data_IF_329992229167
#
_entry.id   IF_329992229167
#
_cell.length_a   1.000
_cell.length_b   1.000
_cell.length_c   1.000
_cell.angle_alpha   90.00
_cell.angle_beta   90.00
_cell.angle_gamma   90.00
#
_symmetry.space_group_name_H-M   'P 1'
#
loop_
_entity.id
_entity.type
_entity.pdbx_description
1 polymer ?
#
# COMPACT_ATOMS: atom_id res chain seq x y z
N UNK A 1 27.64 -32.59 -14.33
CA UNK A 1 28.06 -31.51 -13.59
C UNK A 1 27.39 -30.79 -12.19
N UNK A 2 27.67 -30.76 -11.41
CA UNK A 2 26.96 -30.75 -9.65
C UNK A 2 26.27 -29.18 -10.35
N UNK A 3 24.67 -29.35 -10.24
CA UNK A 3 24.05 -27.78 -10.19
C UNK A 3 23.99 -27.69 -8.82
N UNK A 4 25.21 -26.62 -8.24
CA UNK A 4 25.11 -25.99 -7.29
C UNK A 4 24.07 -25.27 -7.38
N UNK A 5 22.86 -26.18 -6.13
CA UNK A 5 21.72 -25.32 -6.22
C UNK A 5 21.49 -24.21 -6.09
N UNK A 6 21.33 -22.89 -6.48
CA UNK A 6 21.91 -21.21 -6.43
C UNK A 6 20.74 -20.93 -5.24
N UNK A 7 21.10 -20.50 -4.39
CA UNK A 7 19.53 -19.99 -3.61
C UNK A 7 19.65 -18.46 -4.07
N UNK A 8 18.11 -18.33 -3.99
CA UNK A 8 18.27 -16.38 -4.34
C UNK A 8 18.02 -16.21 -2.84
N UNK A 9 18.27 -14.65 -2.54
CA UNK A 9 18.18 -14.17 -1.25
C UNK A 9 17.32 -12.83 -1.50
N UNK A 10 16.30 -12.88 -0.51
CA UNK A 10 15.30 -11.80 -0.82
C UNK A 10 14.98 -11.15 0.24
N UNK A 11 15.67 -10.01 0.32
CA UNK A 11 15.68 -8.73 1.37
C UNK A 11 14.19 -7.60 1.75
N UNK A 12 13.54 -8.04 2.56
CA UNK A 12 12.17 -7.47 3.13
C UNK A 12 11.05 -8.84 2.94
N UNK A 13 10.52 -8.98 3.79
CA UNK A 13 9.38 -10.07 3.64
C UNK A 13 7.82 -9.47 3.89
N UNK A 14 7.81 -7.71 3.46
CA UNK A 14 6.42 -6.97 2.75
C UNK A 14 5.91 -8.12 1.54
N UNK A 15 4.66 -6.99 1.51
CA UNK A 15 3.91 -8.03 0.23
C UNK A 15 4.46 -8.06 -0.90
N UNK A 16 5.56 -7.48 -1.24
CA UNK A 16 6.20 -7.58 -2.38
C UNK A 16 7.59 -8.67 -2.47
N UNK A 17 8.11 -8.69 -1.13
CA UNK A 17 9.33 -10.15 -1.09
C UNK A 17 8.93 -11.01 -0.73
N UNK A 18 7.40 -11.08 -0.25
CA UNK A 18 6.88 -12.33 0.24
C UNK A 18 6.10 -13.17 -0.84
N UNK A 19 5.57 -12.52 -1.94
CA UNK A 19 5.27 -12.42 -3.20
C UNK A 19 6.71 -13.32 -3.68
N UNK A 20 7.45 -12.28 -4.03
CA UNK A 20 8.99 -12.81 -4.30
C UNK A 20 9.62 -14.28 -4.07
N UNK A 21 9.29 -14.36 -2.99
CA UNK A 21 9.69 -15.90 -2.03
C UNK A 21 9.04 -16.79 -2.70
N UNK A 22 7.80 -16.65 -2.36
CA UNK A 22 6.70 -17.28 -3.21
C UNK A 22 6.89 -18.19 -4.18
N UNK A 23 6.86 -17.25 -5.22
CA UNK A 23 6.77 -17.49 -6.45
C UNK A 23 8.48 -18.19 -6.75
N UNK A 24 9.60 -17.66 -6.55
CA UNK A 24 10.72 -18.54 -6.47
C UNK A 24 10.76 -19.77 -6.26
N UNK A 25 10.51 -20.23 -4.96
CA UNK A 25 10.43 -21.17 -4.31
C UNK A 25 9.38 -22.16 -4.75
N UNK A 26 7.93 -22.10 -5.25
CA UNK A 26 7.45 -22.62 -6.19
C UNK A 26 7.88 -23.23 -7.25
N UNK A 27 9.21 -22.68 -7.75
CA UNK A 27 9.54 -23.66 -9.13
C UNK A 27 10.97 -24.22 -8.98
N UNK A 28 11.00 -24.90 -7.12
CA UNK A 28 12.33 -25.94 -7.06
C UNK A 28 13.47 -24.76 -6.88
N UNK A 29 13.29 -23.57 -6.35
CA UNK A 29 14.46 -23.27 -6.18
C UNK A 29 14.50 -22.71 -4.53
N UNK A 30 15.66 -22.98 -3.76
CA UNK A 30 15.67 -22.25 -2.72
C UNK A 30 15.82 -21.09 -2.52
N UNK A 31 14.88 -20.22 -1.60
CA UNK A 31 14.99 -19.06 -1.38
C UNK A 31 15.49 -18.70 0.50
N UNK A 32 16.16 -17.55 0.58
CA UNK A 32 16.74 -17.17 2.08
C UNK A 32 15.83 -15.61 2.17
N UNK A 33 14.76 -15.88 2.70
CA UNK A 33 14.20 -14.60 3.10
C UNK A 33 14.55 -14.10 4.48
N UNK A 34 14.75 -12.40 3.95
CA UNK A 34 15.16 -11.25 5.81
C UNK A 34 13.97 -10.90 5.58
N UNK A 35 13.83 -10.60 6.88
CA UNK A 35 13.11 -9.87 7.32
C UNK A 35 13.08 -9.52 8.84
N UNK A 36 13.72 -7.85 9.21
CA UNK A 36 13.93 -7.80 10.07
C UNK A 36 13.12 -7.66 11.37
N UNK A 37 11.59 -7.83 11.40
CA UNK A 37 10.55 -7.87 12.31
C UNK A 37 10.39 -9.00 13.27
N UNK A 38 10.53 -9.42 13.87
CA UNK A 38 10.28 -8.26 15.35
C UNK A 38 11.40 -7.71 15.88
N UNK A 39 12.60 -7.89 15.44
CA UNK A 39 14.49 -7.79 16.31
C UNK A 39 14.02 -6.67 15.99
N UNK A 40 13.89 -5.55 14.84
CA UNK A 40 14.02 -4.22 14.48
C UNK A 40 12.42 -4.08 13.88
N UNK A 41 11.93 -2.92 14.74
CA UNK A 41 10.65 -2.48 14.22
C UNK A 41 10.62 -1.38 13.48
N UNK A 42 9.50 -1.28 12.67
CA UNK A 42 9.44 0.14 11.80
C UNK A 42 8.48 1.05 12.46
N UNK A 43 8.68 2.40 11.91
CA UNK A 43 7.77 3.31 12.49
C UNK A 43 6.30 2.69 12.05
N UNK A 44 6.11 2.15 11.53
CA UNK A 44 4.37 2.13 10.91
C UNK A 44 3.89 0.51 11.25
N UNK A 45 5.19 -0.32 11.27
CA UNK A 45 4.46 -2.16 11.71
C UNK A 45 3.88 -2.31 12.89
N UNK A 46 3.47 -3.04 13.27
CA UNK A 46 2.78 -3.22 14.75
C UNK A 46 3.07 -4.51 15.04
N UNK A 47 3.38 -5.47 14.21
CA UNK A 47 4.04 -7.03 14.25
C UNK A 47 4.70 -7.25 13.63
N UNK A 48 5.36 -8.38 13.76
CA UNK A 48 6.51 -9.21 13.17
C UNK A 48 6.14 -9.99 11.71
N UNK A 49 4.47 -10.39 11.35
CA UNK A 49 4.21 -11.00 10.70
C UNK A 49 4.73 -10.37 9.42
N UNK A 50 4.93 -11.35 8.18
CA UNK A 50 4.89 -11.25 7.01
C UNK A 50 3.64 -10.54 6.06
N UNK A 51 4.23 -9.94 5.42
CA UNK A 51 2.94 -9.63 4.24
C UNK A 51 1.68 -8.23 5.18
N UNK A 52 2.30 -7.66 6.31
CA UNK A 52 1.91 -6.56 6.97
C UNK A 52 0.62 -5.55 6.29
N UNK A 53 0.26 -4.90 6.26
CA UNK A 53 -0.67 -3.76 5.55
C UNK A 53 -0.41 -2.41 6.77
N UNK A 54 0.35 -2.00 6.03
CA UNK A 54 0.44 -0.43 7.34
C UNK A 54 -0.79 0.55 6.79
N UNK A 55 -0.95 0.50 5.87
CA UNK A 55 -2.02 2.15 5.38
C UNK A 55 -3.63 1.43 5.46
N UNK A 56 -3.55 1.05 4.67
CA UNK A 56 -5.40 0.83 4.52
C UNK A 56 -5.61 -0.69 4.49
N UNK A 57 -6.82 -1.39 4.61
CA UNK A 57 -6.90 -2.49 4.96
C UNK A 57 -7.58 -3.24 3.56
N UNK A 58 -7.40 -2.09 2.25
CA UNK A 58 -7.98 -2.48 1.08
C UNK A 58 -7.25 -2.74 -0.31
N UNK A 59 -7.40 -3.53 -0.91
CA UNK A 59 -6.87 -3.88 -2.29
C UNK A 59 -6.82 -2.97 -3.18
N UNK A 60 -8.25 -2.13 -3.17
CA UNK A 60 -8.85 -1.57 -4.16
C UNK A 60 -9.94 -2.16 -4.83
N UNK A 61 -10.49 -1.55 -6.01
CA UNK A 61 -11.84 -2.10 -6.68
C UNK A 61 -11.84 -3.34 -7.22
N UNK A 62 -12.80 -4.11 -7.35
CA UNK A 62 -12.48 -5.52 -7.71
C UNK A 62 -12.76 -5.62 -9.16
N UNK A 63 -14.18 -4.62 -9.98
CA UNK A 63 -14.08 -4.82 -11.26
C UNK A 63 -13.12 -4.88 -12.18
N UNK A 64 -13.75 -6.17 -13.36
CA UNK A 64 -12.09 -5.83 -14.29
C UNK A 64 -12.47 -5.00 -15.34
N UNK A 65 -13.20 -3.97 -15.01
CA UNK A 65 -13.60 -2.20 -15.76
C UNK A 65 -12.66 -1.70 -15.16
N UNK A 66 -12.12 -1.95 -14.05
CA UNK A 66 -10.87 -0.80 -13.81
C UNK A 66 -9.71 -1.78 -13.92
N UNK A 67 -8.80 -0.58 -13.72
CA UNK A 67 -6.77 -1.35 -13.73
C UNK A 67 -6.66 -1.78 -12.49
N UNK A 68 -7.14 -1.57 -11.54
CA UNK A 68 -6.76 -2.44 -10.07
C UNK A 68 -7.39 -3.77 -10.46
N UNK A 69 -8.87 -3.82 -10.96
CA UNK A 69 -9.73 -5.36 -10.86
C UNK A 69 -8.66 -6.19 -12.18
N UNK A 70 -8.51 -5.31 -13.22
CA UNK A 70 -7.06 -6.20 -14.23
C UNK A 70 -6.19 -6.50 -13.37
N UNK A 71 -4.83 -5.60 -12.86
CA UNK A 71 -4.34 -6.00 -12.21
C UNK A 71 -4.37 -7.30 -11.20
N UNK A 72 -5.70 -7.30 -10.40
CA UNK A 72 -6.14 -8.57 -9.52
C UNK A 72 -5.79 -9.84 -10.25
N UNK A 73 -6.81 -10.01 -11.28
CA UNK A 73 -7.32 -10.84 -12.31
C UNK A 73 -5.55 -11.38 -12.83
N UNK A 74 -4.97 -10.68 -13.46
CA UNK A 74 -3.59 -11.05 -13.87
C UNK A 74 -2.80 -11.82 -12.65
N UNK A 75 -2.87 -10.93 -11.52
CA UNK A 75 -2.08 -11.91 -10.09
C UNK A 75 -2.57 -12.84 -10.08
N UNK A 76 -3.61 -13.05 -9.57
CA UNK A 76 -4.94 -14.25 -9.47
C UNK A 76 -4.64 -15.83 -10.79
N UNK A 77 -3.92 -15.50 -11.55
CA UNK A 77 -3.95 -16.06 -12.91
C UNK A 77 -2.40 -16.62 -12.85
N UNK A 78 -1.37 -15.90 -12.56
CA UNK A 78 -0.34 -15.86 -12.29
C UNK A 78 0.03 -16.80 -11.25
N UNK A 79 -1.18 -17.06 -10.25
CA UNK A 79 -0.75 -17.72 -8.95
C UNK A 79 -0.37 -17.00 -7.54
N UNK A 80 -0.67 -15.86 -7.46
CA UNK A 80 0.13 -14.92 -6.43
C UNK A 80 -0.43 -15.56 -5.12
N UNK A 81 0.57 -15.65 -4.29
CA UNK A 81 0.15 -15.72 -2.76
C UNK A 81 -0.64 -14.65 -1.64
N UNK A 82 0.00 -13.21 -2.16
CA UNK A 82 -0.95 -12.35 -2.00
C UNK A 82 -2.03 -12.56 -2.05
N UNK A 83 -2.78 -12.77 -3.25
CA UNK A 83 -4.05 -12.45 -4.25
C UNK A 83 -5.07 -14.00 -3.43
N UNK A 84 -3.90 -15.27 -2.82
CA UNK A 84 -4.64 -16.11 -2.44
C UNK A 84 -5.14 -15.55 -0.64
N UNK A 85 -4.24 -15.14 -0.23
CA UNK A 85 -4.75 -15.00 1.25
C UNK A 85 -5.82 -13.85 1.66
N UNK A 86 -5.25 -12.61 0.31
CA UNK A 86 -6.58 -11.36 0.23
C UNK A 86 -7.67 -12.55 0.06
N UNK A 87 -8.09 -13.50 -1.11
CA UNK A 87 -9.19 -13.61 -1.01
C UNK A 87 -10.22 -14.37 0.26
N UNK A 88 -9.25 -14.95 0.92
CA UNK A 88 -9.49 -16.06 2.07
C UNK A 88 -9.56 -15.17 3.25
N UNK A 89 -9.45 -13.63 3.21
CA UNK A 89 -9.02 -13.05 4.56
C UNK A 89 -10.18 -11.95 4.72
N UNK A 90 -11.44 -11.76 3.39
CA UNK A 90 -11.99 -10.95 3.02
C UNK A 90 -12.68 -10.36 4.19
N UNK A 91 -13.14 -9.38 4.21
CA UNK A 91 -14.63 -8.71 4.79
C UNK A 91 -14.72 -7.71 4.13
N UNK A 92 -16.58 -7.80 4.84
CA UNK A 92 -17.22 -6.21 4.14
C UNK A 92 -16.71 -4.88 3.53
N UNK A 93 -16.55 -4.56 2.05
CA UNK A 93 -16.37 -3.62 1.43
C UNK A 93 -16.93 -3.29 0.40
N UNK A 94 -18.28 -3.60 -0.02
CA UNK A 94 -19.09 -3.16 -1.22
C UNK A 94 -18.05 -3.66 -2.61
N UNK A 95 -17.91 -2.47 -3.45
CA UNK A 95 -16.86 -2.89 -4.64
C UNK A 95 -15.22 -3.28 -4.65
N UNK A 96 -14.87 -3.16 -3.20
CA UNK A 96 -13.47 -3.46 -3.09
C UNK A 96 -13.36 -4.27 -2.31
N UNK A 97 -11.92 -5.27 -2.52
CA UNK A 97 -11.50 -6.22 -1.67
C UNK A 97 -10.82 -5.67 -0.51
N UNK A 98 -11.23 -5.78 0.39
CA UNK A 98 -10.68 -5.60 1.94
C UNK A 98 -10.45 -6.47 2.49
N UNK A 99 -9.30 -6.87 3.60
CA UNK A 99 -8.92 -7.61 4.47
C UNK A 99 -9.02 -7.20 5.99
N UNK A 100 -9.14 -9.00 6.85
CA UNK A 100 -8.77 -8.58 8.06
C UNK A 100 -7.29 -8.93 8.03
N UNK A 101 -6.69 -7.54 8.86
CA UNK A 101 -5.13 -6.95 8.35
C UNK A 101 -4.65 -8.64 9.00
N UNK A 102 -4.86 -8.87 10.26
CA UNK A 102 -4.36 -9.89 11.33
C UNK A 102 -4.29 -11.26 10.49
N UNK A 103 -5.43 -11.59 10.50
CA UNK A 103 -5.53 -12.58 9.55
C UNK A 103 -5.20 -12.50 8.24
N UNK A 104 -4.98 -11.85 7.22
CA UNK A 104 -4.30 -11.71 5.99
C UNK A 104 -2.47 -12.29 6.07
N UNK A 105 -2.37 -11.52 7.34
CA UNK A 105 -0.43 -11.35 7.43
C UNK A 105 -0.05 -12.55 7.98
N UNK A 106 -1.14 -13.43 9.10
CA UNK A 106 -1.20 -14.32 9.98
C UNK A 106 -0.67 -15.87 8.59
N UNK A 107 -1.60 -15.45 7.54
CA UNK A 107 -1.99 -16.59 6.50
C UNK A 107 -0.55 -16.69 5.47
N UNK A 108 -0.10 -15.30 5.70
CA UNK A 108 1.21 -15.13 4.71
C UNK A 108 2.10 -15.49 5.36
N UNK A 109 2.43 -15.19 6.60
CA UNK A 109 3.17 -15.46 7.38
C UNK A 109 3.21 -17.59 7.50
N UNK A 110 2.10 -18.06 8.09
CA UNK A 110 2.26 -19.31 7.93
C UNK A 110 2.74 -19.96 6.66
N UNK A 111 1.97 -19.38 5.40
CA UNK A 111 2.72 -20.10 4.16
C UNK A 111 4.44 -20.06 3.67
N UNK A 112 4.35 -18.77 4.13
CA UNK A 112 5.51 -18.91 3.56
C UNK A 112 6.83 -19.62 5.02
N UNK A 113 6.34 -19.65 6.21
CA UNK A 113 7.17 -20.26 7.24
C UNK A 113 6.87 -21.89 6.83
N UNK A 114 5.76 -22.02 6.06
CA UNK A 114 5.97 -23.86 5.88
C UNK A 114 6.01 -24.18 4.53
N UNK A 115 6.98 -23.52 4.05
CA UNK A 115 7.41 -23.63 2.51
C UNK A 115 8.88 -24.31 2.76
N UNK A 116 8.83 -25.46 2.19
CA UNK A 116 10.23 -26.14 2.39
C UNK A 116 11.04 -25.70 1.14
N UNK A 117 11.25 -25.01 0.45
CA UNK A 117 12.08 -23.84 -0.15
C UNK A 117 12.80 -22.54 0.28
N UNK A 118 11.95 -22.44 1.42
CA UNK A 118 12.10 -21.03 1.97
C UNK A 118 12.50 -21.05 2.93
N UNK A 119 14.11 -20.24 3.89
CA UNK A 119 14.16 -20.53 4.66
C UNK A 119 14.29 -18.88 5.28
N UNK A 120 12.93 -18.50 6.52
CA UNK A 120 13.09 -17.37 7.03
C UNK A 120 13.76 -17.17 7.94
N UNK A 121 14.40 -15.71 7.37
CA UNK A 121 15.72 -15.57 8.92
C UNK A 121 15.19 -14.25 9.00
N UNK A 122 14.84 -14.25 10.22
CA UNK A 122 14.94 -12.82 11.43
C UNK A 122 15.74 -12.15 11.77
N UNK A 123 16.40 -11.30 10.12
CA UNK A 123 16.80 -10.30 10.92
C UNK A 123 17.55 -9.14 9.95
N UNK A 124 17.93 -8.12 10.18
CA UNK A 124 17.88 -7.39 9.06
C UNK A 124 19.38 -7.26 8.37
N UNK A 125 19.35 -6.79 7.29
CA UNK A 125 20.19 -6.86 6.44
C UNK A 125 20.72 -5.18 6.10
N UNK A 126 22.25 -5.38 6.66
CA UNK A 126 22.88 -3.74 6.62
C UNK A 126 23.62 -3.74 5.33
N UNK A 127 24.16 -5.41 4.56
CA UNK A 127 24.61 -5.16 3.30
C UNK A 127 24.17 -5.67 2.36
N UNK A 128 24.45 -4.94 0.81
CA UNK A 128 23.69 -5.95 0.22
C UNK A 128 24.25 -7.31 0.10
N UNK A 129 23.26 -8.45 -0.50
CA UNK A 129 23.33 -9.66 -0.65
C UNK A 129 24.16 -9.96 -1.27
N UNK A 130 24.95 -11.49 -1.84
CA UNK A 130 25.35 -11.88 -2.64
C UNK A 130 23.89 -12.06 -3.58
N UNK A 131 24.63 -11.98 -5.23
CA UNK A 131 23.79 -12.45 -6.55
C UNK A 131 23.77 -13.77 -6.74
N UNK A 132 22.40 -14.65 -6.83
CA UNK A 132 21.23 -14.00 -7.03
C UNK A 132 20.37 -13.31 -6.07
N UNK A 133 19.78 -11.79 -6.00
CA UNK A 133 19.12 -11.41 -5.17
C UNK A 133 17.46 -10.51 -5.40
N UNK A 134 17.13 -10.24 -4.86
CA UNK A 134 15.66 -9.47 -5.16
C UNK A 134 15.95 -8.54 -3.48
N UNK A 135 15.75 -7.67 -4.09
CA UNK A 135 15.70 -6.34 -2.89
C UNK A 135 14.24 -5.91 -2.65
N UNK A 136 13.38 -6.03 -1.27
CA UNK A 136 12.10 -5.67 -1.47
C UNK A 136 11.67 -5.24 -0.09
N UNK A 137 12.60 -4.32 0.28
CA UNK A 137 12.66 -3.78 1.40
C UNK A 137 11.75 -2.98 1.83
N UNK A 138 11.27 -2.60 0.36
CA UNK A 138 9.75 -1.02 0.52
C UNK A 138 10.26 -0.48 1.07
N UNK A 139 8.83 0.47 1.19
CA UNK A 139 9.15 2.01 1.19
C UNK A 139 9.63 2.75 2.65
N UNK A 140 9.90 1.71 3.78
CA UNK A 140 10.52 2.01 5.08
C UNK A 140 11.79 0.80 5.07
N UNK A 141 12.74 0.96 3.85
CA UNK A 141 14.00 0.30 3.83
C UNK A 141 14.93 0.76 4.96
N UNK A 142 15.65 0.42 5.89
CA UNK A 142 16.19 0.73 7.03
C UNK A 142 17.47 1.65 6.29
N UNK A 143 18.35 2.37 7.30
CA UNK A 143 19.07 3.15 6.67
C UNK A 143 20.06 2.99 6.32
N UNK A 144 20.87 1.38 6.83
CA UNK A 144 22.05 0.64 6.16
C UNK A 144 21.95 0.35 5.06
N UNK A 145 20.61 -0.27 4.87
CA UNK A 145 20.42 -0.85 3.19
C UNK A 145 20.03 0.58 2.87
N UNK A 146 19.35 1.33 3.14
CA UNK A 146 19.41 2.52 1.89
C UNK A 146 20.58 3.64 1.53
N UNK A 147 21.73 3.59 2.36
CA UNK A 147 23.52 3.94 2.01
C UNK A 147 23.74 2.74 1.18
N UNK A 148 23.54 1.78 1.29
CA UNK A 148 24.27 0.57 0.46
C UNK A 148 23.36 0.83 -1.27
N UNK A 149 22.24 1.10 -1.37
CA UNK A 149 21.50 0.95 -2.49
C UNK A 149 21.87 2.53 -3.06
N UNK A 150 22.06 3.50 -2.26
CA UNK A 150 22.37 4.90 -2.62
C UNK A 150 23.78 4.76 -3.09
N UNK A 151 24.93 4.17 -2.59
CA UNK A 151 26.02 3.93 -3.17
C UNK A 151 26.05 2.79 -4.28
N UNK A 152 25.52 2.16 -4.49
CA UNK A 152 24.80 1.14 -5.97
C UNK A 152 25.01 2.10 -6.86
N UNK A 153 23.69 2.48 -6.68
CA UNK A 153 23.12 3.73 -8.04
C UNK A 153 24.19 4.76 -8.33
N UNK A 154 25.07 5.60 -7.17
CA UNK A 154 25.66 6.92 -7.55
C UNK A 154 24.67 8.21 -7.57
N UNK A 155 22.90 7.60 -6.96
CA UNK A 155 21.75 8.70 -6.96
C UNK A 155 21.05 9.03 -5.41
N UNK A 156 20.79 9.94 -5.46
CA UNK A 156 20.36 10.29 -3.87
C UNK A 156 18.79 9.66 -4.12
N UNK A 157 18.32 8.43 -3.28
CA UNK A 157 16.84 8.63 -3.17
C UNK A 157 16.17 9.78 -3.54
N UNK A 158 15.02 9.48 -4.01
CA UNK A 158 13.58 10.22 -3.98
C UNK A 158 12.86 9.30 -3.04
N UNK A 159 12.00 10.53 -2.13
CA UNK A 159 11.05 10.34 -1.06
C UNK A 159 9.52 11.00 -1.47
N UNK A 160 8.62 10.65 -1.17
CA UNK A 160 7.48 10.62 -0.88
C UNK A 160 6.81 10.90 0.27
N UNK A 161 5.93 11.57 0.91
CA UNK A 161 4.92 11.15 2.41
C UNK A 161 4.09 10.10 2.27
N UNK A 162 3.62 9.60 2.91
CA UNK A 162 2.53 8.81 3.16
C UNK A 162 2.09 9.02 4.64
N UNK A 163 0.43 8.64 4.54
CA UNK A 163 -0.18 8.73 6.16
C UNK A 163 -0.95 7.94 6.48
N UNK A 164 -1.05 7.48 7.46
CA UNK A 164 -1.89 6.20 7.73
C UNK A 164 -2.85 6.87 8.61
N UNK A 165 -4.06 6.43 8.09
CA UNK A 165 -5.67 6.75 8.52
C UNK A 165 -6.50 6.22 9.73
N UNK A 166 -7.03 6.71 10.82
CA UNK A 166 -7.01 5.74 12.25
C UNK A 166 -7.94 5.08 11.87
N UNK A 167 -8.07 4.14 13.15
CA UNK A 167 -9.29 3.21 13.48
C UNK A 167 -9.75 3.20 14.53
N UNK A 168 -11.08 3.08 14.23
CA UNK A 168 -11.94 3.26 15.48
C UNK A 168 -12.98 2.23 16.06
N UNK A 169 -13.05 1.72 17.54
CA UNK A 169 -13.78 0.52 17.96
C UNK A 169 -15.72 1.01 17.34
N UNK A 170 -16.05 0.07 16.64
CA UNK A 170 -17.43 0.37 16.54
C UNK A 170 -18.69 0.34 17.61
N UNK A 171 -18.29 -0.05 18.56
CA UNK A 171 -19.00 0.32 19.43
C UNK A 171 -19.05 1.29 20.18
N UNK A 172 -18.21 2.39 19.70
CA UNK A 172 -18.59 3.76 20.80
C UNK A 172 -18.59 4.72 19.43
N UNK A 173 -19.04 4.53 18.46
CA UNK A 173 -19.58 4.95 17.43
C UNK A 173 -21.23 4.90 17.67
N UNK A 174 -21.30 6.18 17.36
CA UNK A 174 -23.16 6.50 17.77
C UNK A 174 -24.02 6.21 16.38
N UNK A 175 -24.16 5.01 16.46
CA UNK A 175 -25.23 4.70 15.43
C UNK A 175 -26.46 5.15 15.03
N UNK A 176 -27.16 5.94 16.13
CA UNK A 176 -28.35 7.43 15.55
C UNK A 176 -28.23 8.07 14.79
N UNK A 177 -26.68 8.20 15.12
CA UNK A 177 -26.28 9.54 13.86
C UNK A 177 -25.58 8.79 12.75
N UNK A 178 -26.12 7.73 12.23
CA UNK A 178 -24.99 7.25 11.77
C UNK A 178 -26.08 6.06 10.43
N UNK A 179 -25.79 5.57 9.38
CA UNK A 179 -26.47 4.63 8.33
C UNK A 179 -25.84 4.21 7.96
N UNK A 180 -25.94 2.10 7.51
CA UNK A 180 -25.09 1.97 6.61
C UNK A 180 -25.51 1.66 5.12
N UNK A 181 -24.75 1.81 4.04
CA UNK A 181 -25.16 1.88 3.07
C UNK A 181 -23.50 1.50 2.35
N UNK A 182 -23.94 1.13 1.18
CA UNK A 182 -22.91 1.14 -0.22
C UNK A 182 -23.13 2.75 -1.01
N UNK A 183 -22.44 3.28 -1.37
CA UNK A 183 -22.48 4.76 -2.44
C UNK A 183 -23.35 4.02 -3.77
N UNK A 184 -24.48 4.65 -4.25
CA UNK A 184 -25.51 4.18 -4.45
C UNK A 184 -25.94 2.81 -4.77
N UNK A 185 -26.30 1.97 -3.52
CA UNK A 185 -27.11 1.64 -3.09
C UNK A 185 -27.73 1.20 -1.67
N UNK A 186 -28.87 0.50 -1.74
CA UNK A 186 -29.82 0.71 -0.28
C UNK A 186 -29.04 -0.15 1.19
N UNK A 187 -28.59 -0.85 0.52
CA UNK A 187 -27.36 -2.09 1.75
C UNK A 187 -26.10 -1.50 1.46
N UNK A 188 -25.59 -1.93 2.78
CA UNK A 188 -23.98 -1.48 2.08
C UNK A 188 -23.43 -1.88 3.56
N UNK A 189 -21.87 -2.21 3.09
CA UNK A 189 -21.00 -2.77 4.27
C UNK A 189 -20.29 -1.38 4.97
N UNK A 190 -20.57 0.04 4.31
CA UNK A 190 -20.14 1.09 5.42
C UNK A 190 -20.76 1.61 6.14
N UNK A 191 -20.50 2.06 7.44
CA UNK A 191 -21.11 2.91 8.41
C UNK A 191 -20.65 4.62 7.86
N UNK A 192 -21.83 5.58 7.33
CA UNK A 192 -21.73 6.81 6.83
C UNK A 192 -21.82 7.87 8.13
N UNK A 193 -21.06 8.16 8.28
CA UNK A 193 -21.56 9.67 9.22
C UNK A 193 -21.59 10.36 8.93
N UNK A 194 -22.74 11.21 8.21
CA UNK A 194 -23.65 12.04 7.98
C UNK A 194 -23.38 13.98 8.98
N UNK A 195 -22.69 14.47 8.48
CA UNK A 195 -23.00 16.12 8.98
C UNK A 195 -23.52 16.79 7.69
N UNK A 196 -24.11 18.09 8.44
CA UNK A 196 -25.04 19.31 8.07
C UNK A 196 -23.60 20.47 7.64
N UNK A 197 -24.39 20.93 7.11
CA UNK A 197 -23.16 22.60 6.53
C UNK A 197 -22.77 23.28 8.27
N UNK A 198 -23.12 23.48 9.12
CA UNK A 198 -22.68 23.74 10.24
C UNK A 198 -21.87 23.19 10.81
N UNK A 199 -21.95 21.82 11.00
CA UNK A 199 -21.15 20.75 11.45
C UNK A 199 -19.68 20.57 10.64
N UNK A 200 -20.59 20.58 9.30
CA UNK A 200 -18.62 20.56 8.25
C UNK A 200 -17.98 21.66 8.25
N UNK A 201 -18.77 23.04 8.67
CA UNK A 201 -17.76 23.98 8.52
C UNK A 201 -17.52 24.38 9.94
N UNK A 202 -17.45 23.66 11.16
CA UNK A 202 -16.91 23.89 12.46
C UNK A 202 -15.65 22.65 12.19
N UNK A 203 -15.95 21.63 11.49
CA UNK A 203 -14.85 20.44 11.78
C UNK A 203 -13.51 20.79 10.32
N UNK A 204 -14.08 21.44 9.27
CA UNK A 204 -13.19 21.83 8.35
C UNK A 204 -12.32 22.97 8.59
N UNK A 205 -12.79 23.96 9.50
CA UNK A 205 -12.51 25.07 10.47
C UNK A 205 -11.11 24.71 11.32
N UNK A 206 -11.84 23.64 12.05
CA UNK A 206 -10.90 22.98 13.17
C UNK A 206 -9.55 22.13 12.70
N UNK A 207 -9.85 21.63 11.56
CA UNK A 207 -8.99 20.60 10.85
C UNK A 207 -8.33 21.50 9.93
N UNK A 208 -8.30 22.61 9.64
CA UNK A 208 -7.61 23.45 8.68
C UNK A 208 -6.27 24.08 9.77
N UNK A 209 -7.27 24.14 11.11
CA UNK A 209 -6.19 25.07 12.15
C UNK A 209 -5.17 23.93 13.42
N UNK A 210 -5.73 23.27 13.21
CA UNK A 210 -4.96 21.70 13.79
C UNK A 210 -3.83 21.45 13.86
N UNK A 211 -3.24 21.26 14.65
CA UNK A 211 -1.54 21.02 15.31
C UNK A 211 -1.10 19.56 14.54
N UNK A 212 0.09 20.22 13.50
CA UNK A 212 0.64 18.77 13.10
C UNK A 212 1.88 18.93 13.71
N UNK A 213 1.78 16.75 14.07
CA UNK A 213 3.09 16.55 14.45
C UNK A 213 4.72 16.99 13.60
N UNK A 214 5.99 17.16 14.73
CA UNK A 214 6.44 17.84 14.53
C UNK A 214 6.89 17.29 12.97
N UNK A 215 7.53 17.59 12.03
CA UNK A 215 8.59 16.75 10.91
C UNK A 215 9.98 17.53 10.90
N UNK A 216 10.36 16.29 11.14
CA UNK A 216 11.97 15.80 11.50
C UNK A 216 12.78 16.17 10.06
N UNK A 217 13.24 17.24 9.85
CA UNK A 217 14.36 18.07 9.44
C UNK A 217 14.16 17.62 7.39
N UNK A 218 12.82 18.62 7.43
CA UNK A 218 12.83 18.70 6.02
C UNK A 218 12.37 19.97 5.39
N UNK A 219 12.91 20.86 4.26
CA UNK A 219 12.58 21.94 3.93
C UNK A 219 11.28 22.03 3.15
N UNK A 220 10.07 23.07 3.24
CA UNK A 220 8.69 22.68 2.85
C UNK A 220 8.42 22.87 1.41
N UNK A 221 9.60 22.95 0.82
CA UNK A 221 9.82 23.28 -0.80
C UNK A 221 9.80 22.19 -1.68
N UNK A 222 10.55 20.84 -0.53
CA UNK A 222 10.51 19.59 -1.43
C UNK A 222 10.14 18.85 -1.06
N UNK A 223 8.75 19.04 -0.24
CA UNK A 223 7.52 17.68 -0.21
C UNK A 223 6.68 17.34 -1.39
N UNK A 224 7.46 16.15 -2.00
CA UNK A 224 6.26 15.58 -2.87
C UNK A 224 5.49 14.63 -2.54
N UNK A 225 4.03 15.26 -2.39
CA UNK A 225 2.77 14.03 -1.78
C UNK A 225 2.54 13.64 -2.95
N UNK A 226 2.21 12.35 -2.85
CA UNK A 226 1.60 11.01 -3.61
C UNK A 226 -0.11 11.81 -3.53
N UNK A 227 -0.85 12.38 -4.91
CA UNK A 227 -1.98 12.74 -4.65
C UNK A 227 -2.76 12.00 -4.08
N UNK A 228 -2.52 10.30 -4.43
CA UNK A 228 -3.64 9.12 -3.78
C UNK A 228 -3.54 9.47 -2.05
N UNK A 229 -2.49 10.01 -1.56
CA UNK A 229 -2.45 9.52 0.16
C UNK A 229 -1.96 10.76 0.73
N UNK A 230 -2.67 11.93 -0.13
CA UNK A 230 -2.83 13.28 0.84
C UNK A 230 -3.60 13.29 2.26
N UNK A 231 -2.72 13.46 3.23
CA UNK A 231 -3.39 13.56 4.56
C UNK A 231 -4.10 14.63 4.35
N UNK A 232 -5.73 14.34 5.17
CA UNK A 232 -6.84 14.69 5.13
C UNK A 232 -6.75 16.67 5.16
N UNK A 233 -5.78 17.45 6.35
CA UNK A 233 -5.64 18.50 6.74
C UNK A 233 -5.35 19.14 5.35
N UNK A 234 -4.15 18.54 4.92
CA UNK A 234 -3.79 18.78 3.58
C UNK A 234 -4.61 18.95 2.39
N UNK A 235 -5.29 17.92 2.47
CA UNK A 235 -6.73 18.91 1.34
C UNK A 235 -7.65 19.80 1.70
N UNK A 236 -7.82 19.82 2.68
CA UNK A 236 -8.96 20.85 3.95
C UNK A 236 -8.08 22.22 3.26
N UNK A 237 -6.91 22.45 3.68
CA UNK A 237 -5.91 23.52 3.19
C UNK A 237 -6.32 24.11 2.01
N UNK A 238 -6.61 23.16 0.59
CA UNK A 238 -6.76 23.80 -0.72
C UNK A 238 -8.23 24.55 -0.72
N UNK A 239 -9.02 24.62 -0.08
CA UNK A 239 -10.50 24.99 0.11
C UNK A 239 -11.50 24.31 0.72
N UNK A 240 -12.44 25.54 1.43
CA UNK A 240 -13.58 24.76 2.40
C UNK A 240 -14.02 23.46 1.58
N UNK A 241 -14.88 23.31 0.54
CA UNK A 241 -15.64 22.67 -0.62
C UNK A 241 -14.28 21.91 -0.86
N UNK A 242 -13.08 21.59 -0.92
CA UNK A 242 -11.83 20.49 -1.46
C UNK A 242 -12.80 18.95 -0.89
N UNK A 243 -13.20 18.96 0.30
CA UNK A 243 -12.92 17.51 0.75
C UNK A 243 -14.58 17.22 0.45
N UNK A 244 -15.51 17.66 0.02
CA UNK A 244 -16.93 17.58 -0.70
C UNK A 244 -16.61 16.71 -1.85
N UNK A 245 -15.85 16.81 -2.57
CA UNK A 245 -15.51 16.46 -3.76
C UNK A 245 -14.14 15.24 -3.60
N UNK A 246 -13.65 14.86 -2.57
CA UNK A 246 -13.32 13.74 -2.16
C UNK A 246 -13.24 12.96 -1.10
N UNK A 247 -13.10 13.05 -0.02
CA UNK A 247 -12.77 12.25 1.26
C UNK A 247 -14.47 12.40 1.27
N UNK A 248 -15.36 13.42 1.53
CA UNK A 248 -15.97 13.63 2.16
C UNK A 248 -17.42 13.75 1.51
N UNK A 249 -17.60 13.28 -0.13
CA UNK A 249 -18.50 13.56 -0.60
C UNK A 249 -19.61 13.10 -0.51
N UNK A 250 -20.86 13.34 -0.72
CA UNK A 250 -21.95 13.50 -0.09
C UNK A 250 -22.86 12.21 -0.87
N UNK A 251 -22.45 12.62 -2.44
CA UNK A 251 -23.75 12.22 -3.63
C UNK A 251 -23.71 10.96 -3.35
N UNK A 252 -24.42 9.74 -3.42
CA UNK A 252 -25.21 8.75 -3.64
C UNK A 252 -25.40 7.74 -2.83
N UNK A 253 -26.23 8.77 -1.57
CA UNK A 253 -26.52 8.20 -0.15
C UNK A 253 -28.10 8.74 -0.07
N UNK A 254 -28.41 9.23 -0.95
CA UNK A 254 -29.76 10.10 -0.71
C UNK A 254 -31.29 8.53 -0.54
N UNK A 255 -30.95 7.46 -1.38
CA UNK A 255 -32.25 6.54 -0.81
C UNK A 255 -31.68 5.75 0.57
N UNK A 256 -30.52 5.83 1.29
CA UNK A 256 -30.51 5.29 2.55
C UNK A 256 -30.55 6.29 3.55
N UNK A 257 -30.18 7.82 3.32
CA UNK A 257 -30.84 8.64 4.10
C UNK A 257 -32.06 9.08 4.25
N UNK A 258 -33.05 8.24 4.27
CA UNK A 258 -34.69 8.45 4.32
C UNK A 258 -34.83 9.80 3.45
N UNK A 259 -33.87 9.78 1.71
CA UNK A 259 -34.55 10.79 1.08
C UNK A 259 -33.54 12.26 1.44
N UNK A 260 -32.86 12.54 2.07
CA UNK A 260 -32.18 13.70 2.95
C UNK A 260 -31.04 13.48 2.47
N UNK A 261 -30.17 14.45 1.29
CA UNK A 261 -28.84 14.78 1.04
C UNK A 261 -27.89 15.01 1.88
N UNK A 262 -27.43 14.46 2.68
CA UNK A 262 -26.05 15.18 3.74
C UNK A 262 -25.74 16.26 3.11
N UNK A 263 -24.90 17.39 3.63
CA UNK A 263 -23.48 17.94 3.22
C UNK A 263 -22.50 17.33 3.14
N UNK A 264 -21.88 16.66 3.73
CA UNK A 264 -20.51 15.86 4.33
C UNK A 264 -20.81 14.45 4.44
N UNK A 265 -20.17 13.40 4.11
CA UNK A 265 -20.55 12.08 4.85
C UNK A 265 -19.01 11.41 5.00
N UNK A 266 -18.44 10.91 6.23
CA UNK A 266 -16.90 10.26 6.54
C UNK A 266 -17.73 8.53 6.26
N UNK A 267 -16.99 8.02 5.69
CA UNK A 267 -17.32 6.66 6.17
C UNK A 267 -16.11 5.95 6.97
N UNK A 268 -17.06 5.13 6.89
CA UNK A 268 -15.95 4.02 7.77
C UNK A 268 -16.32 2.49 7.35
N UNK A 269 -15.31 2.19 6.94
CA UNK A 269 -14.98 0.79 6.32
C UNK A 269 -14.19 -0.53 7.54
N UNK A 270 -15.07 -1.36 7.41
CA UNK A 270 -14.58 -2.47 8.64
C UNK A 270 -12.99 -2.99 8.06
N UNK A 271 -12.39 -3.37 9.16
CA UNK A 271 -10.93 -3.78 9.32
C UNK A 271 -10.95 -5.42 9.98
N UNK A 272 -11.41 -5.62 10.76
CA UNK A 272 -11.38 -6.80 10.99
C UNK A 272 -12.69 -7.81 10.70
N UNK A 273 -12.67 -9.34 10.58
CA UNK A 273 -13.49 -10.41 10.07
C UNK A 273 -14.96 -10.29 11.05
N UNK A 274 -14.58 -9.68 12.82
CA UNK A 274 -15.46 -9.42 13.72
C UNK A 274 -16.51 -8.41 13.51
N UNK A 275 -15.77 -7.44 12.78
CA UNK A 275 -16.74 -6.31 12.98
C UNK A 275 -16.68 -5.18 13.73
N UNK A 276 -15.42 -5.66 14.20
CA UNK A 276 -15.68 -4.37 16.07
C UNK A 276 -14.37 -3.11 15.30
N UNK A 277 -13.81 -2.95 14.89
CA UNK A 277 -12.78 -2.38 14.13
C UNK A 277 -13.23 -1.60 12.61
N UNK A 278 -12.87 -0.32 13.13
CA UNK A 278 -13.35 0.17 11.39
C UNK A 278 -12.53 1.63 11.23
N UNK A 279 -12.13 1.13 10.02
CA UNK A 279 -11.55 2.59 9.23
C UNK A 279 -11.72 3.41 8.61
N UNK A 280 -11.07 4.44 9.44
CA UNK A 280 -11.51 6.28 8.41
C UNK A 280 -11.87 6.41 7.54
N UNK A 281 -11.98 5.96 6.63
CA UNK A 281 -12.02 6.35 4.78
C UNK A 281 -11.28 7.66 4.49
N UNK A 282 -10.31 7.29 3.58
CA UNK A 282 -9.55 9.34 3.41
C UNK A 282 -9.22 10.07 3.86
N UNK A 283 -9.43 9.91 5.69
CA UNK A 283 -8.31 10.13 6.96
C UNK A 283 -7.00 10.08 7.07
N UNK A 284 -6.27 9.70 6.09
CA UNK A 284 -4.86 9.61 6.50
C UNK A 284 -4.44 11.34 6.77
N UNK A 285 -3.82 11.39 8.20
CA UNK A 285 -3.27 12.34 8.50
C UNK A 285 -2.00 12.21 9.34
N UNK A 286 -1.53 13.87 9.43
CA UNK A 286 -0.30 14.03 10.13
C UNK A 286 -0.68 14.94 11.56
N UNK A 287 -1.70 15.02 11.76
CA UNK A 287 -2.36 15.81 12.74
C UNK A 287 -1.98 14.86 13.99
N UNK A 288 -0.91 15.86 15.02
CA UNK A 288 -0.93 15.39 16.48
C UNK A 288 -2.18 14.49 17.12
N UNK A 289 -2.05 13.43 18.23
CA UNK A 289 -2.53 12.46 18.60
C UNK A 289 -4.12 13.09 19.18
N UNK A 290 -3.69 13.91 19.98
CA UNK A 290 -4.37 15.15 20.44
C UNK A 290 -5.60 15.47 19.49
N UNK A 291 -4.81 16.39 18.71
CA UNK A 291 -5.86 16.73 17.68
C UNK A 291 -6.56 16.04 16.66
N UNK A 292 -6.33 14.49 16.41
CA UNK A 292 -6.94 13.87 15.87
C UNK A 292 -8.00 13.12 16.66
N UNK A 293 -7.79 13.07 18.22
CA UNK A 293 -9.07 12.70 18.93
C UNK A 293 -9.90 14.01 19.11
N UNK A 294 -9.63 15.17 19.35
CA UNK A 294 -10.15 16.51 19.04
C UNK A 294 -10.99 16.81 18.02
N UNK A 295 -10.53 16.73 17.19
CA UNK A 295 -11.06 17.50 15.55
C UNK A 295 -11.93 15.79 15.34
N UNK A 296 -11.62 14.78 14.98
CA UNK A 296 -12.60 13.55 14.48
C UNK A 296 -13.51 13.30 15.17
N UNK A 297 -13.36 13.68 16.72
CA UNK A 297 -14.84 13.36 17.73
C UNK A 297 -15.63 15.26 17.26
N UNK A 298 -15.20 16.02 16.21
CA UNK A 298 -16.51 16.92 15.89
C UNK A 298 -17.44 16.36 14.73
N UNK A 299 -17.22 15.23 14.37
CA UNK A 299 -17.95 14.48 13.39
C UNK A 299 -19.03 14.01 14.35
N UNK A 300 -20.35 14.37 14.10
CA UNK A 300 -21.42 13.56 15.46
C UNK A 300 -21.41 12.34 15.50
N UNK A 301 -21.50 11.26 14.58
CA UNK A 301 -21.16 10.23 14.99
C UNK A 301 -20.21 9.95 15.72
N UNK A 302 -19.22 10.21 15.68
CA UNK A 302 -17.47 10.25 16.13
C UNK A 302 -17.42 10.64 17.49
N UNK A 303 -17.96 11.49 18.01
CA UNK A 303 -17.68 12.65 19.33
C UNK A 303 -17.40 11.72 20.87
N UNK A 304 -18.19 10.09 20.79
CA UNK A 304 -17.43 9.15 21.88
C UNK A 304 -16.56 8.48 21.52
N UNK A 305 -15.97 8.36 20.05
CA UNK A 305 -15.02 7.17 19.52
C UNK A 305 -13.92 7.13 20.40
N UNK A 306 -13.54 5.87 20.61
CA UNK A 306 -12.31 5.30 20.68
C UNK A 306 -11.74 5.02 19.41
N UNK A 307 -10.26 5.74 19.64
CA UNK A 307 -9.27 5.83 18.41
C UNK A 307 -8.34 4.41 18.20
N UNK A 308 -8.69 2.88 18.21
CA UNK A 308 -7.61 1.87 18.82
C UNK A 308 -6.42 2.48 18.27
N UNK A 309 -6.34 2.74 16.75
CA UNK A 309 -5.20 3.67 15.84
C UNK A 309 -5.05 4.96 15.68
N UNK A 310 -4.14 5.52 15.88
CA UNK A 310 -3.83 7.12 15.62
C UNK A 310 -3.38 6.76 13.93
N UNK A 311 -4.00 8.04 13.75
CA UNK A 311 -2.64 8.00 12.22
C UNK A 311 -1.34 8.78 12.01
N UNK A 312 -0.70 8.23 11.11
CA UNK A 312 0.50 8.60 11.59
C UNK A 312 1.61 9.02 10.08
N UNK A 313 2.13 9.95 9.55
CA UNK A 313 2.86 9.69 8.69
C UNK A 313 4.30 9.60 8.65
N UNK A 314 4.65 8.83 7.71
CA UNK A 314 6.03 8.35 7.15
C UNK A 314 6.59 8.75 5.82
N UNK A 315 8.23 8.60 5.41
CA UNK A 315 8.68 8.84 4.88
C UNK A 315 9.35 7.65 4.10
N UNK A 316 8.91 7.72 2.43
CA UNK A 316 9.04 6.21 1.65
C UNK A 316 9.96 6.77 0.78
N UNK A 317 10.95 5.78 0.85
CA UNK A 317 12.04 5.84 0.19
C UNK A 317 11.56 4.92 -1.49
N UNK A 318 12.16 5.52 -2.84
CA UNK A 318 12.00 4.83 -4.12
C UNK A 318 12.94 5.18 -4.52
N UNK A 319 13.49 4.24 -5.20
CA UNK A 319 14.48 4.64 -6.79
C UNK A 319 14.32 5.47 -7.95
N UNK A 320 14.96 6.22 -8.51
CA UNK A 320 14.56 6.58 -9.57
C UNK A 320 14.76 5.37 -10.91
N UNK A 321 14.08 4.73 -11.07
CA UNK A 321 13.90 3.23 -11.66
C UNK A 321 14.21 3.77 -13.37
N UNK A 322 13.91 4.90 -14.23
CA UNK A 322 14.72 4.75 -15.59
C UNK A 322 16.51 4.93 -15.49
N UNK A 323 16.59 5.44 -14.72
CA UNK A 323 18.28 5.76 -14.63
C UNK A 323 18.81 4.63 -14.14
N UNK A 324 18.17 3.70 -13.22
CA UNK A 324 19.11 2.71 -12.44
C UNK A 324 18.50 1.70 -12.64
N UNK A 325 17.94 1.38 -13.51
CA UNK A 325 17.23 -0.07 -13.71
C UNK A 325 17.18 -0.68 -14.83
N UNK A 326 16.82 -1.77 -15.28
CA UNK A 326 16.59 -2.13 -16.76
C UNK A 326 15.47 -2.32 -17.08
N UNK A 327 15.18 -3.15 -17.99
CA UNK A 327 13.55 -3.27 -18.60
C UNK A 327 13.31 -4.62 -17.26
N UNK A 328 14.13 -5.63 -16.55
CA UNK A 328 14.05 -6.46 -16.06
C UNK A 328 13.84 -6.30 -14.46
N UNK A 329 13.60 -5.21 -13.94
CA UNK A 329 14.29 -4.60 -12.62
C UNK A 329 15.51 -4.97 -11.57
N UNK A 330 16.40 -5.26 -13.02
CA UNK A 330 17.52 -5.55 -12.25
C UNK A 330 18.41 -4.15 -12.18
N UNK A 331 19.08 -4.02 -11.11
CA UNK A 331 20.09 -2.99 -10.98
C UNK A 331 20.99 -2.53 -12.42
N UNK A 332 21.18 -1.91 -12.84
CA UNK A 332 22.34 -1.24 -14.15
C UNK A 332 23.72 -1.80 -13.61
N UNK A 333 24.25 -2.67 -14.43
CA UNK A 333 25.72 -3.12 -14.11
C UNK A 333 26.04 -4.31 -13.30
N UNK A 334 24.75 -4.52 -12.54
CA UNK A 334 24.38 -5.92 -12.10
C UNK A 334 24.33 -7.04 -12.91
N UNK A 335 24.59 -8.65 -12.20
CA UNK A 335 24.10 -9.79 -13.19
C UNK A 335 22.67 -9.95 -12.82
N UNK A 336 22.83 -10.15 -11.51
CA UNK A 336 21.35 -10.92 -10.95
C UNK A 336 20.84 -10.47 -9.39
N UNK A 337 21.46 -8.57 -9.09
CA UNK A 337 20.46 -7.93 -8.30
C UNK A 337 19.46 -7.21 -8.54
N UNK A 338 18.34 -7.53 -8.07
CA UNK A 338 16.89 -7.11 -8.93
C UNK A 338 16.34 -6.00 -7.52
N UNK A 339 15.15 -5.21 -7.95
CA UNK A 339 14.41 -4.56 -6.99
C UNK A 339 13.37 -4.92 -7.15
N UNK A 340 12.20 -4.89 -6.03
CA UNK A 340 10.81 -5.01 -6.24
C UNK A 340 10.13 -4.31 -5.63
N UNK A 341 8.39 -4.14 -5.38
CA UNK A 341 7.41 -3.07 -5.21
C UNK A 341 8.12 -1.62 -5.05
N UNK A 342 7.35 -0.90 -4.00
CA UNK A 342 7.28 0.02 -3.73
C UNK A 342 8.58 0.84 -4.21
N UNK A 343 9.81 0.25 -3.37
CA UNK A 343 11.16 0.77 -3.70
C UNK A 343 11.51 1.07 -5.26
N UNK A 344 11.13 0.14 -5.58
CA UNK A 344 11.06 0.24 -7.40
C UNK A 344 11.11 1.31 -8.30
N UNK A 345 9.76 2.36 -7.42
CA UNK A 345 8.89 3.29 -8.45
C UNK A 345 7.28 2.79 -8.54
N UNK A 346 6.64 1.81 -8.20
CA UNK A 346 4.90 2.17 -8.00
C UNK A 346 5.10 2.01 -6.82
N UNK A 347 3.57 2.71 -6.89
CA UNK A 347 2.78 2.97 -5.62
C UNK A 347 1.29 1.98 -5.40
N UNK A 348 1.19 1.25 -3.99
CA UNK A 348 0.24 0.35 -4.00
C UNK A 348 0.55 -0.92 -3.82
N UNK A 349 -0.41 -1.29 -3.00
CA UNK A 349 -0.04 -3.16 -2.64
C UNK A 349 -0.42 -4.17 -3.77
N UNK A 350 -1.12 -4.05 -4.62
CA UNK A 350 -1.71 -4.30 -6.00
C UNK A 350 -0.15 -4.49 -6.82
N UNK A 351 0.79 -3.63 -7.09
CA UNK A 351 1.68 -3.16 -7.86
C UNK A 351 3.07 -3.39 -7.32
N UNK A 352 2.95 -3.02 -5.18
CA UNK A 352 4.20 -4.41 -4.70
C UNK A 352 4.57 -5.38 -5.10
N UNK A 353 3.12 -5.90 -5.14
CA UNK A 353 2.99 -7.78 -5.38
C UNK A 353 3.37 -7.82 -6.64
N UNK A 354 2.28 -7.02 -7.61
CA UNK A 354 2.74 -7.82 -9.06
C UNK A 354 4.57 -7.37 -9.71
N UNK A 355 5.05 -5.98 -8.63
CA UNK A 355 6.86 -6.62 -9.04
C UNK A 355 7.60 -6.92 -8.22
N UNK A 356 7.13 -8.05 -7.15
CA UNK A 356 7.61 -8.32 -6.55
C UNK A 356 7.66 -10.13 -7.65
N UNK A 357 6.53 -10.70 -8.08
CA UNK A 357 5.76 -11.34 -9.03
C UNK A 357 6.92 -11.44 -10.07
N UNK A 358 6.87 -10.48 -10.62
CA UNK A 358 8.20 -10.03 -11.75
C UNK A 358 9.27 -10.04 -11.91
N UNK A 359 9.95 -9.50 -10.15
CA UNK A 359 11.30 -9.69 -10.37
C UNK A 359 11.80 -11.26 -10.31
N UNK A 360 10.83 -12.06 -9.11
CA UNK A 360 10.78 -13.43 -9.06
C UNK A 360 10.74 -14.52 -10.57
N UNK A 361 10.08 -14.32 -11.38
CA UNK A 361 10.20 -15.03 -12.99
C UNK A 361 11.14 -14.41 -13.49
N UNK A 362 11.84 -13.06 -13.54
CA UNK A 362 12.79 -12.93 -14.15
C UNK A 362 14.40 -13.32 -13.41
N UNK A 363 13.91 -13.17 -12.25
CA UNK A 363 15.27 -14.01 -11.47
C UNK A 363 15.65 -15.65 -11.52
N UNK A 364 14.24 -15.97 -11.83
CA UNK A 364 13.93 -17.75 -11.62
C UNK A 364 14.68 -17.39 -13.66
N UNK A 365 14.33 -16.91 -14.32
CA UNK A 365 14.35 -16.98 -15.88
C UNK A 365 15.89 -16.89 -15.97
N UNK A 366 16.48 -15.85 -15.13
CA UNK A 366 18.16 -16.01 -15.51
C UNK A 366 19.12 -16.96 -14.83
N UNK A 367 18.46 -17.45 -13.48
CA UNK A 367 18.90 -18.76 -13.02
C UNK A 367 18.91 -20.26 -13.50
N UNK A 368 17.70 -19.99 -14.55
CA UNK A 368 17.18 -22.02 -15.75
C UNK A 368 17.92 -21.24 -16.88
N UNK A 369 18.83 -19.72 -16.79
CA UNK A 369 19.44 -19.80 -17.96
C UNK A 369 18.37 -20.09 -19.56
N UNK A 370 17.17 -19.16 -18.74
CA UNK A 370 16.10 -19.29 -20.19
C UNK A 370 16.13 -17.80 -20.59
N UNK A 371 15.70 -17.76 -21.48
CA UNK A 371 15.12 -16.38 -22.23
C UNK A 371 13.89 -15.26 -21.27
N UNK A 372 14.78 -13.77 -21.03
CA UNK A 372 14.02 -13.23 -20.37
C UNK A 372 12.39 -13.42 -20.72
N UNK A 373 11.20 -13.47 -20.32
CA UNK A 373 10.05 -13.17 -20.15
C UNK A 373 9.45 -12.10 -20.76
N UNK A 374 8.77 -11.85 -21.31
CA UNK A 374 7.94 -10.61 -21.67
C UNK A 374 6.87 -10.43 -20.93
N UNK A 375 6.67 -9.39 -19.99
CA UNK A 375 4.96 -8.77 -19.67
C UNK A 375 4.54 -8.01 -21.13
N UNK A 376 3.23 -8.40 -21.78
CA UNK A 376 3.00 -7.35 -22.87
C UNK A 376 3.05 -6.22 -21.99
N UNK A 377 3.04 -5.09 -22.98
CA UNK A 377 3.08 -3.81 -22.44
C UNK A 377 0.75 -3.26 -22.48
N UNK A 378 0.15 -4.02 -22.53
CA UNK A 378 -1.12 -4.33 -23.06
C UNK A 378 -2.31 -4.90 -21.76
N UNK A 379 -1.12 -5.62 -20.61
CA UNK A 379 -1.42 -5.85 -19.33
C UNK A 379 -0.85 -5.19 -18.11
N UNK A 380 -1.44 -5.21 -17.47
CA UNK A 380 -1.42 -4.17 -15.70
C UNK A 380 0.06 -4.25 -15.81
N UNK A 381 0.10 -5.48 -15.04
CA UNK A 381 1.70 -5.60 -14.94
C UNK A 381 2.91 -5.46 -15.90
N UNK A 382 2.37 -5.21 -17.45
CA UNK A 382 3.19 -4.91 -18.50
C UNK A 382 3.54 -3.58 -18.42
N UNK A 383 2.62 -2.58 -18.43
CA UNK A 383 2.17 -1.31 -18.56
C UNK A 383 3.15 -1.15 -17.06
N UNK A 384 2.66 -1.06 -16.23
CA UNK A 384 3.59 -1.19 -14.71
C UNK A 384 5.48 -1.01 -15.36
N UNK A 385 5.34 -2.32 -15.79
CA UNK A 385 7.09 -2.64 -16.29
C UNK A 385 7.59 -1.19 -17.32
N UNK A 386 6.83 -1.55 -18.33
CA UNK A 386 7.25 -0.54 -19.15
C UNK A 386 6.92 0.83 -18.33
N UNK A 387 6.37 1.26 -17.84
CA UNK A 387 6.32 2.56 -16.90
C UNK A 387 7.84 3.31 -16.39
N UNK A 388 8.32 1.99 -15.49
CA UNK A 388 9.07 2.48 -14.52
C UNK A 388 10.75 1.97 -15.47
N UNK A 389 10.53 1.56 -17.05
CA UNK A 389 11.66 1.90 -18.10
C UNK A 389 11.86 2.93 -18.59
N UNK A 390 10.29 3.25 -18.70
CA UNK A 390 10.65 4.17 -20.13
C UNK A 390 9.83 5.94 -19.68
N UNK A 391 9.50 5.98 -18.41
CA UNK A 391 9.25 7.38 -17.54
C UNK A 391 10.04 8.46 -17.87
N UNK A 392 10.29 9.40 -18.25
CA UNK A 392 11.00 10.73 -18.05
C UNK A 392 11.88 10.52 -16.45
N UNK A 393 13.05 10.78 -16.28
CA UNK A 393 13.67 10.73 -15.22
C UNK A 393 13.63 12.07 -14.61
N UNK A 394 12.97 13.17 -14.99
CA UNK A 394 13.32 14.62 -14.13
C UNK A 394 11.74 14.51 -13.73
N UNK A 395 10.79 13.74 -13.85
CA UNK A 395 9.30 14.00 -13.77
C UNK A 395 9.43 12.65 -13.01
N UNK A 396 9.23 11.92 -13.26
CA UNK A 396 9.67 10.49 -12.56
C UNK A 396 8.64 9.86 -10.92
N UNK A 397 7.93 9.86 -10.92
CA UNK A 397 7.07 9.82 -9.55
C UNK A 397 7.00 8.27 -9.23
N UNK A 398 6.17 7.52 -7.98
CA UNK A 398 5.59 6.15 -7.91
C UNK A 398 3.97 6.23 -8.50
N UNK A 399 3.81 5.08 -9.06
CA UNK A 399 2.51 5.36 -9.91
C UNK A 399 2.14 3.74 -9.87
N UNK A 400 0.86 4.03 -9.66
CA UNK A 400 -0.37 3.15 -9.45
C UNK A 400 -0.54 2.56 -10.60
N UNK A 401 -1.33 1.54 -11.27
CA UNK A 401 -1.91 0.74 -12.27
C UNK A 401 -2.90 1.84 -12.85
N UNK A 402 -3.03 2.28 -13.54
CA UNK A 402 -4.05 3.35 -13.93
C UNK A 402 -4.29 3.62 -15.76
N UNK A 403 -5.46 3.86 -16.62
CA UNK A 403 -5.33 3.96 -17.88
C UNK A 403 -4.45 4.38 -18.78
N UNK A 404 -3.47 5.38 -18.07
CA UNK A 404 -2.61 6.58 -18.49
C UNK A 404 -1.42 5.87 -19.01
N UNK A 405 -0.92 4.82 -18.14
CA UNK A 405 0.37 4.11 -18.36
C UNK A 405 -0.04 2.90 -19.83
N UNK A 406 -1.51 2.35 -20.19
CA UNK A 406 -1.92 1.58 -20.87
C UNK A 406 -1.63 1.95 -22.47
N UNK A 407 -1.03 1.54 -23.30
CA UNK A 407 -0.67 1.45 -24.43
C UNK A 407 -2.06 2.07 -25.05
N UNK A 408 -2.16 2.84 -26.00
CA UNK A 408 -3.41 3.18 -26.98
C UNK A 408 -3.94 1.67 -27.82
N UNK A 409 -4.97 0.98 -27.55
CA UNK A 409 -5.62 0.37 -28.23
C UNK A 409 -6.00 0.73 -30.14
N UNK A 410 -4.61 0.22 -30.74
CA UNK A 410 -5.44 0.88 -31.98
C UNK A 410 -6.41 0.61 -32.53
#
# INVERSE_FOLDING_TARGET
MSQTCKTVTVAGGGLSGSEAAWQVARRGVKVRLYEMRPNKMTPAHETGMLGELVCSNSLGGEKTTTTAGILKAELTRMGSLIMECAERSRVPAGNALAVDRERFAAMIDEKISNCPNIELVREELTELPEEPAIIATGPLTSAPMAEKLASLTGEEFLYFYDAVAPIVDVSTVDMTKAFKANRYGDEGDYINCPMNEEEYKIFWHELVNAETAPRHDFQEEQMRHFDGCLPVEVIAKRGEQTLLFGPLRPVGFEAANAGETPYAVVQLRQDNTEGTLFNIVGFQTNLKWGEQERVFRLIPALEHAEFVRKGVMHRNLFVCAPRVLDGFLRFNGREALYIAGQASGVEGYLESTAMGLAAAVFAYAQLAGEEMPEFPKETAVGSLLNYLKTALPESFQPMNVNLGIFPRLG
#
